data_IF_069926423537
#
_entry.id   IF_069926423537
#
_cell.length_a   1.000
_cell.length_b   1.000
_cell.length_c   1.000
_cell.angle_alpha   90.00
_cell.angle_beta   90.00
_cell.angle_gamma   90.00
#
_symmetry.space_group_name_H-M   'P 1'
#
loop_
_entity.id
_entity.type
_entity.pdbx_description
1 polymer ?
#
# COMPACT_ATOMS: atom_id res chain seq x y z
N UNK A 1 8.27 21.53 -2.72
CA UNK A 1 8.25 20.97 -4.17
C UNK A 1 6.35 20.67 -4.21
N UNK A 2 5.77 20.96 -5.36
CA UNK A 2 4.34 20.16 -5.29
C UNK A 2 4.91 18.41 -5.54
N UNK A 3 3.84 17.51 -4.60
CA UNK A 3 3.82 16.38 -4.92
C UNK A 3 3.47 16.25 -6.33
N UNK A 4 4.49 15.57 -7.34
CA UNK A 4 3.62 14.95 -8.33
C UNK A 4 3.69 13.37 -8.45
N UNK A 5 2.54 12.86 -8.63
CA UNK A 5 2.42 11.54 -8.67
C UNK A 5 3.21 10.93 -9.90
N UNK A 6 4.45 10.27 -9.17
CA UNK A 6 5.13 9.50 -10.02
C UNK A 6 4.56 8.64 -11.21
N UNK A 7 3.43 8.04 -11.02
CA UNK A 7 2.86 7.12 -11.66
C UNK A 7 2.27 7.43 -13.10
N UNK A 8 2.11 9.14 -13.52
CA UNK A 8 1.14 9.53 -14.61
C UNK A 8 2.84 9.37 -15.96
N UNK A 9 4.25 9.14 -15.77
CA UNK A 9 5.02 8.59 -16.35
C UNK A 9 4.86 7.39 -16.84
N UNK A 10 4.63 7.08 -18.17
CA UNK A 10 4.61 5.56 -19.22
C UNK A 10 5.37 4.83 -18.67
N UNK A 11 7.14 5.58 -18.90
CA UNK A 11 7.85 4.78 -18.46
C UNK A 11 8.06 3.60 -17.25
N UNK A 12 7.54 4.59 -16.52
CA UNK A 12 7.69 4.10 -15.07
C UNK A 12 6.08 3.02 -14.34
N UNK A 13 5.22 4.30 -15.46
CA UNK A 13 3.68 2.62 -15.13
C UNK A 13 4.16 1.63 -15.52
N UNK A 14 4.89 1.29 -17.21
CA UNK A 14 5.47 0.47 -17.43
C UNK A 14 6.41 -0.60 -16.64
N UNK A 15 7.14 -0.24 -15.77
CA UNK A 15 7.55 -0.77 -15.09
C UNK A 15 7.47 -1.51 -13.80
N UNK A 16 6.36 -0.99 -13.47
CA UNK A 16 5.13 -1.93 -12.43
C UNK A 16 4.70 -2.71 -12.86
N UNK A 17 4.23 -3.26 -14.16
CA UNK A 17 3.63 -4.03 -14.83
C UNK A 17 4.56 -5.22 -14.66
N UNK A 18 6.09 -5.15 -14.59
CA UNK A 18 6.70 -6.56 -14.12
C UNK A 18 7.15 -6.94 -13.25
N UNK A 19 6.77 -6.15 -12.05
CA UNK A 19 6.82 -6.29 -10.38
C UNK A 19 6.40 -7.62 -10.11
N UNK A 20 6.99 -8.36 -9.53
CA UNK A 20 6.41 -9.73 -9.02
C UNK A 20 6.66 -9.60 -7.40
N UNK A 21 6.00 -10.19 -6.81
CA UNK A 21 6.39 -11.19 -5.29
C UNK A 21 7.85 -11.61 -5.03
N UNK A 22 8.56 -10.26 -5.20
CA UNK A 22 10.32 -10.98 -4.76
C UNK A 22 10.96 -10.38 -3.99
N UNK A 23 11.95 -10.54 -3.04
CA UNK A 23 12.68 -9.53 -2.18
C UNK A 23 11.47 -9.03 -1.64
N UNK A 24 11.57 -7.72 -1.29
CA UNK A 24 11.01 -7.23 0.19
C UNK A 24 9.28 -7.16 -0.45
N UNK A 25 9.08 -7.14 -1.86
CA UNK A 25 7.66 -7.41 -2.13
C UNK A 25 7.48 -8.57 -1.52
N UNK A 26 8.01 -9.88 -1.94
CA UNK A 26 7.55 -10.90 -0.93
C UNK A 26 7.28 -10.70 0.53
N UNK A 27 8.24 -10.30 1.07
CA UNK A 27 7.54 -9.71 2.67
C UNK A 27 6.28 -9.50 2.79
N UNK A 28 5.99 -8.29 1.90
CA UNK A 28 4.97 -7.76 2.58
C UNK A 28 3.71 -8.33 2.17
N UNK A 29 3.86 -9.37 1.08
CA UNK A 29 2.53 -10.27 1.27
C UNK A 29 2.38 -11.41 1.64
N UNK A 30 3.56 -11.97 2.29
CA UNK A 30 3.94 -13.34 2.39
C UNK A 30 2.78 -13.65 3.89
N UNK A 31 2.71 -12.49 4.88
CA UNK A 31 1.99 -13.19 5.85
C UNK A 31 0.14 -12.17 5.72
N UNK A 32 0.07 -11.69 4.59
CA UNK A 32 -1.58 -11.07 4.34
C UNK A 32 -2.38 -12.59 4.30
N UNK A 33 -2.24 -13.49 3.70
CA UNK A 33 -2.95 -14.70 3.66
C UNK A 33 -3.71 -15.13 5.10
N UNK A 34 -2.65 -15.08 6.13
CA UNK A 34 -2.67 -15.40 7.62
C UNK A 34 -3.82 -14.10 8.05
N UNK A 35 -3.63 -12.99 7.96
CA UNK A 35 -4.43 -12.01 8.53
C UNK A 35 -5.41 -11.88 8.25
N UNK A 36 -6.02 -12.01 6.71
CA UNK A 36 -6.91 -12.28 6.28
C UNK A 36 -7.85 -13.03 7.16
N UNK A 37 -7.05 -14.43 6.77
CA UNK A 37 -8.07 -15.57 7.43
C UNK A 37 -8.53 -15.25 9.08
N UNK A 38 -7.53 -14.65 9.63
CA UNK A 38 -7.93 -14.20 11.59
C UNK A 38 -8.82 -12.78 11.47
N UNK A 39 -8.50 -11.64 10.69
CA UNK A 39 -9.72 -11.04 10.71
C UNK A 39 -11.03 -10.46 10.19
N UNK A 40 -10.80 -11.02 8.59
CA UNK A 40 -12.05 -10.56 7.87
C UNK A 40 -12.93 -11.97 7.81
N UNK A 41 -13.80 -11.40 7.90
CA UNK A 41 -15.41 -12.51 7.95
C UNK A 41 -16.48 -11.86 6.31
N UNK A 42 -15.99 -12.60 5.45
CA UNK A 42 -16.36 -12.26 4.25
C UNK A 42 -15.39 -12.44 2.84
N UNK A 43 -16.31 -12.08 2.40
CA UNK A 43 -15.06 -12.04 0.73
C UNK A 43 -15.38 -10.73 -0.30
N UNK A 44 -16.03 -9.74 -0.03
CA UNK A 44 -16.21 -8.56 -0.61
C UNK A 44 -14.82 -7.62 -0.66
N UNK A 45 -13.74 -7.54 -1.45
CA UNK A 45 -12.68 -6.85 -1.14
C UNK A 45 -12.61 -5.60 -2.05
N UNK A 46 -12.12 -4.54 -1.70
CA UNK A 46 -11.32 -3.63 -2.33
C UNK A 46 -9.78 -3.37 -1.69
N UNK A 47 -9.62 -3.33 -3.33
CA UNK A 47 -7.93 -2.87 -3.51
C UNK A 47 -7.52 -1.51 -3.96
N UNK A 48 -7.42 -0.90 -2.61
CA UNK A 48 -7.36 0.67 -2.97
C UNK A 48 -6.02 1.34 -3.57
N UNK A 49 -6.11 1.87 -4.34
CA UNK A 49 -4.54 2.16 -5.19
C UNK A 49 -3.93 1.23 -5.77
N UNK A 50 -4.85 0.28 -6.89
CA UNK A 50 -4.43 -0.96 -7.13
C UNK A 50 -3.17 -1.14 -8.33
N UNK A 51 -3.17 -0.16 -8.72
CA UNK A 51 -2.15 0.26 -9.95
C UNK A 51 -2.24 -0.67 -11.10
N UNK A 52 -1.23 -1.33 -11.35
CA UNK A 52 -1.82 -2.34 -12.79
C UNK A 52 -2.43 -3.78 -12.22
N UNK A 53 -3.05 -3.66 -10.93
CA UNK A 53 -3.93 -4.66 -10.33
C UNK A 53 -3.26 -5.98 -9.93
N UNK A 54 -1.51 -5.87 -9.71
CA UNK A 54 -1.31 -6.91 -8.78
C UNK A 54 -1.60 -7.17 -7.43
N UNK A 55 -1.72 -6.40 -6.63
CA UNK A 55 -2.45 -6.50 -5.13
C UNK A 55 -4.31 -6.75 -5.34
N UNK A 56 -4.68 -6.14 -7.01
CA UNK A 56 -6.74 -7.15 -6.70
C UNK A 56 -6.30 -8.24 -7.29
N UNK A 57 -5.33 -8.88 -7.85
CA UNK A 57 -5.33 -10.28 -8.60
C UNK A 57 -5.02 -10.61 -7.10
N UNK A 58 -4.21 -10.92 -6.05
CA UNK A 58 -3.61 -10.86 -5.16
C UNK A 58 -4.69 -11.65 -4.73
N UNK A 59 -5.37 -10.48 -3.96
CA UNK A 59 -6.90 -10.90 -3.36
C UNK A 59 -7.72 -11.77 -4.10
N UNK A 60 -7.94 -11.90 -5.68
CA UNK A 60 -8.45 -12.80 -5.85
C UNK A 60 -8.65 -14.05 -5.99
N UNK A 61 -6.61 -14.60 -5.85
CA UNK A 61 -6.43 -15.88 -5.72
C UNK A 61 -6.57 -16.65 -4.38
N UNK A 62 -6.85 -15.38 -3.33
CA UNK A 62 -7.11 -15.73 -1.92
C UNK A 62 -8.77 -16.02 -1.81
N UNK A 63 -9.67 -15.85 -2.65
CA UNK A 63 -10.49 -15.93 -2.84
C UNK A 63 -11.72 -15.01 -2.72
N UNK A 64 -10.92 -13.78 -2.42
CA UNK A 64 -11.89 -12.51 -2.81
C UNK A 64 -12.58 -12.08 -3.49
N UNK A 65 -14.24 -11.48 -3.55
CA UNK A 65 -14.47 -10.64 -5.18
C UNK A 65 -14.05 -9.22 -4.84
N UNK A 66 -13.08 -8.79 -5.27
CA UNK A 66 -12.72 -7.90 -5.29
C UNK A 66 -12.24 -6.75 -6.68
N UNK A 67 -12.88 -5.57 -6.21
CA UNK A 67 -12.72 -4.10 -7.05
C UNK A 67 -11.53 -3.21 -6.87
N UNK A 68 -10.54 -3.08 -8.02
CA UNK A 68 -9.72 -2.40 -7.54
C UNK A 68 -9.88 -0.77 -8.00
N UNK A 69 -9.55 -0.26 -7.08
CA UNK A 69 -9.32 1.69 -7.41
C UNK A 69 -7.91 2.30 -7.79
N UNK A 70 -7.93 3.18 -8.69
CA UNK A 70 -6.87 3.96 -8.79
C UNK A 70 -6.88 5.15 -9.36
N UNK A 71 -6.60 6.52 -9.06
CA UNK A 71 -6.45 7.80 -9.69
C UNK A 71 -5.60 7.81 -10.43
N UNK A 72 -5.18 7.18 -11.53
CA UNK A 72 -4.11 7.59 -12.65
C UNK A 72 -4.92 6.40 -13.54
N UNK A 73 -5.21 7.33 -14.82
CA UNK A 73 -6.10 6.26 -15.65
C UNK A 73 -4.54 5.61 -16.65
N UNK A 74 -3.71 5.52 -16.54
CA UNK A 74 -2.37 4.73 -17.32
C UNK A 74 -2.70 3.55 -16.42
N UNK A 75 -2.28 3.48 -14.79
CA UNK A 75 -2.57 2.22 -14.25
C UNK A 75 -3.94 1.58 -14.45
N UNK A 76 -5.08 2.00 -14.26
CA UNK A 76 -6.49 1.52 -14.44
C UNK A 76 -6.39 0.92 -16.43
N UNK A 77 -5.70 1.64 -17.04
CA UNK A 77 -5.71 0.98 -18.58
C UNK A 77 -4.91 -0.30 -18.57
N UNK A 78 -3.72 -0.45 -17.72
CA UNK A 78 -2.71 -1.48 -17.75
C UNK A 78 -2.76 -2.20 -16.78
N UNK A 79 -4.00 -2.17 -15.66
CA UNK A 79 -4.91 -3.17 -14.82
C UNK A 79 -5.40 -3.72 -16.17
N UNK A 80 -6.64 -3.45 -16.43
CA UNK A 80 -7.41 -4.23 -17.81
C UNK A 80 -6.60 -4.92 -18.66
N UNK A 81 -5.82 -3.92 -19.27
CA UNK A 81 -5.00 -4.95 -20.52
C UNK A 81 -4.30 -6.13 -19.98
N UNK A 82 -3.72 -6.38 -18.21
CA UNK A 82 -3.08 -7.40 -18.03
C UNK A 82 -3.98 -8.37 -17.43
N UNK A 83 -5.40 -7.88 -16.42
CA UNK A 83 -6.61 -8.68 -15.98
C UNK A 83 -7.76 -8.39 -17.22
N UNK A 84 -7.99 -8.85 -17.61
CA UNK A 84 -9.81 -8.23 -18.78
C UNK A 84 -10.57 -8.61 -17.91
N UNK A 85 -10.79 -9.96 -16.84
CA UNK A 85 -11.68 -10.15 -16.60
C UNK A 85 -12.19 -9.40 -14.79
N UNK A 86 -11.02 -8.76 -14.97
CA UNK A 86 -11.14 -8.02 -13.23
C UNK A 86 -11.80 -6.92 -13.13
N UNK A 87 -12.24 -6.50 -11.96
CA UNK A 87 -13.25 -5.23 -12.09
C UNK A 87 -12.11 -3.70 -11.60
N UNK A 88 -12.19 -2.83 -12.30
CA UNK A 88 -11.15 -2.03 -12.12
C UNK A 88 -12.24 -0.44 -12.76
N UNK A 89 -11.73 0.23 -11.13
CA UNK A 89 -12.78 1.41 -11.93
C UNK A 89 -11.60 2.44 -11.42
N UNK A 90 -11.56 4.07 -12.32
CA UNK A 90 -10.32 5.23 -12.49
C UNK A 90 -11.53 5.46 -11.11
N UNK A 91 -11.46 6.53 -10.03
CA UNK A 91 -11.61 7.39 -8.99
C UNK A 91 -10.58 8.52 -9.00
N UNK A 92 -11.77 9.46 -8.70
CA UNK A 92 -11.19 11.23 -8.13
C UNK A 92 -10.35 11.04 -6.87
N UNK A 93 -9.64 12.02 -6.63
CA UNK A 93 -9.04 11.89 -5.20
C UNK A 93 -9.91 12.05 -3.75
N UNK A 94 -10.27 11.39 -3.41
CA UNK A 94 -11.22 11.05 -2.19
C UNK A 94 -12.50 10.79 -2.65
N UNK A 95 -13.13 11.05 -4.31
CA UNK A 95 -14.45 10.49 -4.33
C UNK A 95 -14.47 9.47 -4.90
N UNK A 96 -15.23 8.52 -4.39
CA UNK A 96 -16.25 6.71 -3.91
C UNK A 96 -17.12 6.80 -4.63
N UNK A 97 -18.43 7.65 -5.35
CA UNK A 97 -19.59 7.71 -5.34
C UNK A 97 -19.95 6.37 -6.49
N UNK A 98 -18.68 6.18 -7.13
CA UNK A 98 -19.35 5.01 -8.11
C UNK A 98 -19.05 3.54 -7.06
N UNK A 99 -18.63 4.01 -5.76
CA UNK A 99 -18.94 2.80 -4.67
C UNK A 99 -19.74 3.28 -4.13
N UNK A 100 -20.88 3.83 -3.74
CA UNK A 100 -21.99 4.10 -2.85
C UNK A 100 -22.73 3.09 -2.70
N UNK A 101 -22.54 2.15 -3.20
CA UNK A 101 -23.77 0.64 -3.19
C UNK A 101 -23.19 -0.33 -2.79
N UNK A 102 -21.68 -0.59 -2.68
CA UNK A 102 -21.11 -1.65 -2.71
C UNK A 102 -20.34 -1.20 -1.25
N UNK A 103 -20.34 -2.19 -0.19
CA UNK A 103 -20.00 -2.91 1.40
C UNK A 103 -18.79 -4.10 1.27
N UNK A 104 -17.73 -3.39 2.00
CA UNK A 104 -16.61 -4.45 1.37
C UNK A 104 -16.32 -4.95 3.23
N UNK A 105 -16.01 -6.40 2.87
CA UNK A 105 -15.54 -6.92 3.96
C UNK A 105 -13.84 -6.21 4.65
N UNK A 106 -12.94 -6.49 3.34
CA UNK A 106 -11.70 -5.86 3.47
C UNK A 106 -11.74 -4.85 2.33
N UNK A 107 -10.88 -3.56 2.70
CA UNK A 107 -9.91 -3.06 2.43
C UNK A 107 -8.53 -3.05 2.31
N UNK A 108 -7.93 -3.27 1.54
CA UNK A 108 -6.34 -3.36 0.94
C UNK A 108 -5.58 -2.13 0.74
N UNK A 109 -4.80 -1.27 1.35
CA UNK A 109 -4.39 -0.72 0.58
C UNK A 109 -2.65 -0.64 0.66
N UNK A 110 -2.34 -0.86 -0.13
CA UNK A 110 -0.81 -1.46 -0.40
C UNK A 110 0.42 -0.31 -1.12
N UNK A 111 1.18 0.31 -0.27
CA UNK A 111 2.11 1.20 -0.22
C UNK A 111 1.40 2.51 -1.18
N UNK A 112 0.06 2.40 -0.90
CA UNK A 112 -0.48 4.09 -1.71
C UNK A 112 -0.71 4.86 -0.61
N UNK A 113 -0.98 4.38 0.74
CA UNK A 113 -0.42 5.93 2.14
C UNK A 113 0.63 6.44 1.66
N UNK A 114 1.95 5.60 1.38
CA UNK A 114 2.89 6.60 1.46
C UNK A 114 3.16 7.57 0.37
N UNK A 115 2.24 7.54 -0.64
CA UNK A 115 2.19 8.36 -1.78
C UNK A 115 0.83 9.58 -1.38
N UNK A 116 0.46 9.55 -0.92
CA UNK A 116 -0.75 10.69 -0.53
C UNK A 116 -0.03 11.31 0.50
N UNK A 117 -0.24 12.82 0.32
CA UNK A 117 0.22 14.08 1.37
C UNK A 117 -0.60 13.90 2.83
N UNK A 118 0.56 14.53 4.18
CA UNK A 118 -0.02 13.67 5.08
C UNK A 118 -1.43 14.60 5.59
N UNK A 119 -1.35 15.83 4.96
CA UNK A 119 -2.84 16.36 5.52
C UNK A 119 -3.89 15.91 4.87
N UNK A 120 -3.78 15.15 3.64
CA UNK A 120 -5.07 14.23 3.43
C UNK A 120 -5.33 12.65 3.57
N UNK A 121 -4.14 12.36 4.24
CA UNK A 121 -5.11 10.97 4.73
C UNK A 121 -6.01 10.71 5.79
N UNK A 122 -6.18 11.73 6.32
CA UNK A 122 -7.57 11.99 7.07
C UNK A 122 -9.03 11.91 6.44
N UNK A 123 -8.71 12.47 5.69
CA UNK A 123 -10.00 12.70 4.62
C UNK A 123 -10.47 11.89 3.72
N UNK A 124 -8.84 10.70 2.84
CA UNK A 124 -9.08 9.74 2.15
C UNK A 124 -9.66 8.24 3.05
N UNK A 125 -9.05 8.32 4.39
CA UNK A 125 -9.33 7.46 5.09
C UNK A 125 -10.70 7.33 5.56
N UNK A 126 -10.92 8.52 6.38
CA UNK A 126 -12.56 8.74 6.29
C UNK A 126 -13.34 8.07 5.07
N UNK A 127 -13.40 8.62 4.15
CA UNK A 127 -13.94 7.85 3.10
C UNK A 127 -13.96 6.53 2.85
N UNK A 128 -12.81 5.67 2.75
CA UNK A 128 -13.06 4.20 3.04
C UNK A 128 -13.36 3.78 3.88
N UNK A 129 -13.14 4.37 5.09
CA UNK A 129 -13.92 3.73 6.29
C UNK A 129 -15.74 3.66 6.20
N UNK A 130 -16.54 4.95 5.36
CA UNK A 130 -17.82 4.50 4.83
C UNK A 130 -18.33 3.60 3.88
N UNK A 131 -17.25 2.96 3.09
CA UNK A 131 -17.39 1.83 2.07
C UNK A 131 -16.94 0.65 3.13
N UNK A 132 -16.91 0.61 4.10
CA UNK A 132 -16.67 -0.50 4.90
C UNK A 132 -17.81 -1.15 5.89
N UNK A 133 -17.82 -2.41 5.85
CA UNK A 133 -19.25 -2.70 6.70
C UNK A 133 -18.85 -2.83 7.96
N UNK A 134 -19.67 -2.80 8.73
CA UNK A 134 -19.49 -2.80 10.38
C UNK A 134 -18.27 -3.43 10.74
N UNK A 135 -18.37 -4.80 10.44
CA UNK A 135 -17.25 -5.49 10.91
C UNK A 135 -16.02 -6.26 10.08
N UNK A 136 -16.06 -5.01 9.02
CA UNK A 136 -14.66 -5.11 8.09
C UNK A 136 -13.70 -4.41 8.20
N UNK A 137 -12.57 -5.02 7.85
CA UNK A 137 -11.29 -4.52 7.81
C UNK A 137 -10.72 -3.67 7.44
N UNK A 138 -9.69 -2.83 7.58
CA UNK A 138 -8.86 -1.82 6.82
C UNK A 138 -7.54 -2.12 6.63
N UNK A 139 -6.95 -2.96 6.08
CA UNK A 139 -5.44 -3.25 5.79
C UNK A 139 -4.79 -2.27 5.24
N UNK A 140 -3.89 -1.25 6.22
CA UNK A 140 -3.01 -0.14 5.61
C UNK A 140 -1.26 -1.19 5.93
N UNK A 141 -0.58 -1.58 4.21
CA UNK A 141 -0.01 -1.85 4.10
C UNK A 141 1.58 -0.43 3.87
N UNK A 142 2.57 -0.06 4.26
CA UNK A 142 3.07 1.20 3.74
C UNK A 142 4.75 0.59 4.09
N UNK A 143 5.04 1.37 4.27
CA UNK A 143 6.76 1.61 4.24
C UNK A 143 7.29 1.67 6.23
N UNK A 144 7.97 1.06 6.22
CA UNK A 144 8.34 1.04 7.73
C UNK A 144 8.82 2.77 7.37
N UNK A 145 9.73 3.19 8.94
CA UNK A 145 10.56 4.81 8.84
C UNK A 145 11.71 4.41 8.42
N UNK A 146 12.32 2.78 8.74
CA UNK A 146 13.55 2.15 8.47
C UNK A 146 13.95 1.67 7.12
N UNK A 147 12.66 1.41 6.02
CA UNK A 147 12.48 1.85 4.49
C UNK A 147 13.95 2.57 3.85
N UNK A 148 13.69 3.91 4.90
CA UNK A 148 14.20 4.97 4.02
C UNK A 148 16.11 5.48 4.71
N UNK A 149 16.07 4.45 5.60
CA UNK A 149 17.44 4.99 6.07
C UNK A 149 18.12 3.77 6.16
N UNK A 150 17.51 2.87 5.27
CA UNK A 150 18.77 1.66 5.65
C UNK A 150 18.59 1.00 3.69
N UNK A 151 19.80 -0.26 3.17
CA UNK A 151 19.41 -0.71 1.72
C UNK A 151 18.90 -2.17 1.82
N UNK A 152 18.16 -2.29 1.23
CA UNK A 152 17.51 -3.36 0.99
C UNK A 152 17.58 -4.13 0.16
N UNK A 153 17.19 -5.60 -0.59
CA UNK A 153 17.19 -6.14 -1.15
C UNK A 153 16.53 -5.54 -2.94
N UNK A 154 15.54 -4.47 -2.85
CA UNK A 154 14.68 -4.45 -3.90
C UNK A 154 15.09 -2.58 -4.18
N UNK A 155 15.48 -2.20 -2.53
CA UNK A 155 15.83 -0.37 -2.70
C UNK A 155 16.86 -0.25 -2.12
N UNK A 156 17.50 1.06 -2.99
CA UNK A 156 18.74 1.70 -2.05
C UNK A 156 18.51 3.58 -1.65
N UNK A 157 19.02 3.58 -0.63
CA UNK A 157 18.74 4.60 -0.01
C UNK A 157 20.33 5.80 0.49
N UNK A 158 21.08 4.45 -0.41
CA UNK A 158 22.29 5.29 0.32
C UNK A 158 23.20 6.84 -0.46
N UNK A 159 21.83 7.47 -1.39
CA UNK A 159 22.22 8.49 -1.96
C UNK A 159 21.31 9.56 -1.41
N UNK A 160 20.86 9.06 -0.36
CA UNK A 160 19.92 10.29 0.16
C UNK A 160 20.04 10.04 2.12
N UNK A 161 21.31 10.76 2.45
CA UNK A 161 21.96 10.03 4.01
C UNK A 161 20.71 11.14 5.02
N UNK A 162 20.10 12.25 3.95
CA UNK A 162 19.33 13.39 4.56
C UNK A 162 17.84 12.63 5.53
N UNK A 163 17.69 11.63 4.69
CA UNK A 163 15.99 10.87 4.89
C UNK A 163 16.27 10.27 6.48
N UNK A 164 17.78 10.43 6.87
CA UNK A 164 17.46 10.15 8.81
C UNK A 164 17.09 10.91 9.36
N UNK A 165 16.81 12.57 8.77
CA UNK A 165 16.53 13.66 9.26
C UNK A 165 14.67 13.96 9.45
N UNK A 166 14.37 12.75 8.17
CA UNK A 166 12.70 13.12 7.77
C UNK A 166 12.03 13.45 9.19
N UNK A 167 10.54 14.27 8.87
CA UNK A 167 9.98 14.41 9.57
C UNK A 167 8.34 14.39 9.09
N UNK A 168 7.39 14.10 9.94
CA UNK A 168 5.69 13.92 9.18
C UNK A 168 5.60 14.91 8.17
N UNK A 169 5.43 13.94 7.01
CA UNK A 169 5.01 15.21 6.00
C UNK A 169 6.00 15.60 4.34
N UNK A 170 6.98 14.98 5.44
CA UNK A 170 8.26 15.27 3.92
C UNK A 170 8.29 14.21 2.77
N UNK A 171 8.59 14.88 1.79
CA UNK A 171 8.69 14.16 0.78
C UNK A 171 9.85 13.66 0.82
N UNK A 172 10.50 11.94 0.45
CA UNK A 172 11.74 11.46 0.72
C UNK A 172 11.58 10.64 -0.85
N UNK A 173 12.75 10.49 -0.78
CA UNK A 173 13.73 9.79 -1.94
C UNK A 173 13.77 8.54 -1.67
N UNK A 174 13.68 7.54 -2.48
CA UNK A 174 13.82 5.95 -2.63
C UNK A 174 14.45 5.48 -4.12
N UNK A 175 15.23 4.90 -4.26
CA UNK A 175 15.82 3.96 -5.58
C UNK A 175 15.18 2.52 -5.52
N UNK A 176 13.94 2.36 -6.27
CA UNK A 176 13.96 0.74 -6.20
C UNK A 176 14.81 -0.08 -7.64
N UNK A 177 15.74 -0.58 -6.70
CA UNK A 177 17.07 -1.56 -7.86
C UNK A 177 16.10 -2.78 -8.73
N UNK A 178 15.12 -2.61 -8.58
CA UNK A 178 14.39 -4.00 -9.46
C UNK A 178 14.47 -3.53 -10.88
N UNK A 179 14.19 -2.32 -10.58
CA UNK A 179 13.59 -1.58 -12.00
C UNK A 179 14.97 -0.86 -13.40
N UNK A 180 14.54 -0.96 -14.32
CA UNK A 180 16.02 -0.31 -15.19
C UNK A 180 15.72 0.95 -14.85
N UNK A 181 14.92 1.56 -15.00
CA UNK A 181 14.74 3.22 -14.67
C UNK A 181 14.93 3.47 -12.81
N UNK A 182 16.29 4.01 -12.64
CA UNK A 182 16.77 4.30 -11.39
C UNK A 182 16.89 5.63 -10.96
N UNK A 183 15.68 6.57 -11.30
CA UNK A 183 14.90 7.60 -11.14
C UNK A 183 14.70 7.46 -9.48
N UNK A 184 14.66 8.53 -8.91
CA UNK A 184 14.15 8.13 -7.42
C UNK A 184 12.59 8.28 -7.51
N UNK A 185 11.87 7.34 -6.65
CA UNK A 185 10.67 7.51 -6.42
C UNK A 185 10.31 8.60 -5.36
N UNK A 186 9.16 9.22 -5.03
CA UNK A 186 9.14 9.92 -3.57
C UNK A 186 8.13 9.58 -2.81
N UNK A 187 8.55 9.53 -1.74
CA UNK A 187 7.17 9.08 -0.96
C UNK A 187 6.86 9.93 0.25
N UNK A 188 5.66 10.10 1.21
CA UNK A 188 5.34 10.90 1.75
C UNK A 188 5.27 10.37 3.50
N UNK A 189 7.04 10.58 4.14
CA UNK A 189 6.97 10.16 5.20
C UNK A 189 5.76 10.29 6.09
N UNK A 190 5.44 9.12 6.85
CA UNK A 190 4.60 9.20 8.01
C UNK A 190 5.27 8.97 8.87
N UNK A 191 5.42 9.15 10.13
CA UNK A 191 6.10 8.08 11.12
C UNK A 191 4.48 7.31 11.64
N UNK A 192 5.13 6.36 12.35
CA UNK A 192 3.78 5.21 13.31
C UNK A 192 3.16 5.96 14.09
N UNK A 193 3.58 6.86 15.21
CA UNK A 193 2.81 7.89 15.85
C UNK A 193 1.71 8.44 15.06
N UNK A 194 2.30 9.42 14.16
CA UNK A 194 1.33 10.27 12.90
C UNK A 194 -0.04 9.25 12.52
N UNK A 195 0.40 8.19 12.08
CA UNK A 195 -0.49 6.98 11.40
C UNK A 195 -1.44 6.40 12.86
N UNK A 196 -1.39 6.36 14.18
CA UNK A 196 -1.62 6.49 15.14
C UNK A 196 -2.55 7.43 15.83
N UNK A 197 -2.16 8.53 15.58
CA UNK A 197 -3.21 9.28 15.75
C UNK A 197 -4.04 9.87 14.32
N UNK A 198 -3.85 9.55 13.02
CA UNK A 198 -4.35 10.07 11.98
C UNK A 198 -5.68 8.67 12.43
N UNK A 199 -5.69 7.76 12.29
CA UNK A 199 -6.44 6.13 12.83
C UNK A 199 -7.56 6.50 13.48
N UNK A 200 -6.99 7.14 14.71
CA UNK A 200 -8.02 7.49 16.24
C UNK A 200 -8.76 8.61 15.87
N UNK A 201 -8.27 9.42 14.54
CA UNK A 201 -9.13 10.84 14.45
C UNK A 201 -9.66 10.42 13.39
N UNK A 202 -10.19 9.53 12.68
CA UNK A 202 -11.30 9.12 12.13
C UNK A 202 -12.06 7.58 12.48
N UNK A 203 -11.84 7.26 13.88
CA UNK A 203 -12.60 6.61 13.97
C UNK A 203 -11.93 5.20 13.74
N UNK A 204 -11.15 4.82 13.60
CA UNK A 204 -10.52 3.53 13.57
C UNK A 204 -10.10 2.99 15.12
N UNK A 205 -10.08 1.87 15.08
CA UNK A 205 -9.42 1.42 16.21
C UNK A 205 -8.28 0.14 15.48
N UNK A 206 -6.80 0.48 16.10
CA UNK A 206 -5.78 -0.19 15.53
C UNK A 206 -5.62 -1.60 16.53
N UNK A 207 -5.74 -2.88 15.68
CA UNK A 207 -6.44 -4.06 16.38
C UNK A 207 -4.73 -5.06 16.26
N UNK A 208 -4.32 -4.55 15.25
CA UNK A 208 -2.51 -5.21 15.40
C UNK A 208 -1.62 -4.36 14.30
N UNK A 209 -0.57 -5.09 14.52
CA UNK A 209 0.83 -3.87 14.10
C UNK A 209 1.78 -5.26 13.67
N UNK A 210 1.93 -5.57 11.70
CA UNK A 210 2.84 -6.27 12.10
C UNK A 210 3.91 -5.66 11.13
N UNK A 211 4.94 -6.18 11.70
CA UNK A 211 6.32 -6.28 10.97
C UNK A 211 7.01 -7.06 10.61
N UNK A 212 6.61 -7.92 8.96
CA UNK A 212 7.71 -8.86 8.82
C UNK A 212 8.78 -8.80 8.60
N UNK A 213 9.64 -9.96 9.23
CA UNK A 213 11.24 -10.42 8.82
C UNK A 213 11.26 -11.27 8.19
N UNK A 214 12.46 -11.32 7.45
CA UNK A 214 12.67 -12.45 6.74
C UNK A 214 13.43 -13.52 7.51
N UNK A 215 12.93 -14.65 6.90
CA UNK A 215 13.48 -15.87 7.81
C UNK A 215 15.31 -16.09 8.18
N UNK A 216 15.38 -15.89 6.62
CA UNK A 216 17.22 -16.12 5.85
C UNK A 216 16.80 -17.78 5.21
N UNK A 217 15.66 -18.19 5.09
CA UNK A 217 15.33 -19.54 4.69
C UNK A 217 14.87 -19.22 2.83
N UNK A 218 14.04 -18.14 2.67
CA UNK A 218 13.51 -17.35 2.07
C UNK A 218 14.45 -17.56 0.36
N UNK A 219 14.78 -17.83 -0.94
CA UNK A 219 15.25 -18.07 -2.28
C UNK A 219 15.82 -16.82 -2.79
N UNK A 220 15.96 -15.92 -1.64
CA UNK A 220 16.50 -14.45 -1.99
C UNK A 220 17.42 -13.96 -1.29
N UNK A 221 18.60 -13.07 -1.89
CA UNK A 221 19.80 -12.21 -0.95
C UNK A 221 19.17 -11.24 -0.08
N UNK A 222 19.16 -11.46 1.37
CA UNK A 222 18.34 -10.66 2.12
C UNK A 222 19.53 -9.68 2.34
N UNK A 223 19.84 -8.18 2.73
CA UNK A 223 20.41 -7.60 3.25
C UNK A 223 20.30 -7.03 4.34
N UNK A 224 19.47 -6.28 5.21
CA UNK A 224 18.80 -6.01 6.67
C UNK A 224 17.88 -6.67 6.69
N UNK A 225 17.16 -7.17 5.85
CA UNK A 225 15.60 -7.89 6.41
C UNK A 225 14.99 -8.94 7.32
N UNK A 226 16.82 -9.97 7.47
CA UNK A 226 16.26 -10.52 8.61
C UNK A 226 16.33 -9.88 9.74
N UNK A 227 16.75 -8.40 10.47
CA UNK A 227 17.24 -7.86 11.22
C UNK A 227 15.88 -6.56 11.37
N UNK A 228 15.41 -6.33 10.34
CA UNK A 228 14.52 -5.15 10.49
C UNK A 228 13.84 -5.14 9.07
N UNK A 229 12.80 -4.58 9.73
CA UNK A 229 11.20 -4.99 8.95
C UNK A 229 11.33 -3.69 7.66
N UNK A 230 11.43 -3.84 6.16
CA UNK A 230 11.10 -2.87 5.78
C UNK A 230 9.61 -2.13 5.80
N UNK A 231 8.69 -3.41 6.07
CA UNK A 231 7.56 -2.72 5.88
C UNK A 231 6.57 -2.65 7.15
N UNK A 232 5.59 -2.05 7.15
CA UNK A 232 4.46 -2.09 8.37
C UNK A 232 2.91 -2.20 8.31
N UNK A 233 2.51 -3.19 8.96
CA UNK A 233 1.11 -3.42 7.94
C UNK A 233 0.14 -2.79 9.15
N UNK A 234 -1.16 -2.17 9.14
CA UNK A 234 -1.82 -2.07 10.50
C UNK A 234 -2.89 -2.63 9.72
N UNK A 235 -3.75 -3.42 11.11
CA UNK A 235 -4.87 -3.91 10.41
C UNK A 235 -5.56 -3.31 11.58
N UNK A 236 -6.43 -2.43 10.94
CA UNK A 236 -7.52 -1.70 11.69
C UNK A 236 -9.33 -2.12 11.44
N UNK A 237 -9.62 -1.67 12.86
CA UNK A 237 -11.75 -1.86 12.20
C UNK A 237 -12.03 -0.29 12.94
N UNK A 238 -13.48 -0.07 12.00
CA UNK A 238 -14.16 0.98 12.71
C UNK A 238 -14.33 0.83 13.93
N UNK A 239 -14.12 2.21 14.67
CA UNK A 239 -14.62 1.54 16.62
C UNK A 239 -16.52 1.81 16.26
N UNK A 240 -16.94 1.17 17.29
CA UNK A 240 -17.99 0.95 17.89
C UNK A 240 -18.54 2.08 18.10
N UNK A 241 -19.65 2.55 17.72
CA UNK A 241 -20.51 4.03 18.35
C UNK A 241 -21.04 3.48 18.90
#
# INVERSE_FOLDING_TARGET
>A
MDFSNSYKDEIRASSYTTLQFHNDYFLAFRDLPHLFKTYVKGTNALDFGCGTGRSTRFLEKQGFKTIGIDISPEMIQLAKKTDPKGTYYLVDDGEYHILKQENFDLILSAFTFDNIPQYKKPVVIKGLINLLKKEGILINLVSSPEMYTHEWASFSTKDFPENKHAKDGDVIPIITTEFKDQRPCYDIFCSPEAYQQIFSQVGLTLLQTEKPLATGEEPYQWTHETQIAPWTIYILKREEI
#
